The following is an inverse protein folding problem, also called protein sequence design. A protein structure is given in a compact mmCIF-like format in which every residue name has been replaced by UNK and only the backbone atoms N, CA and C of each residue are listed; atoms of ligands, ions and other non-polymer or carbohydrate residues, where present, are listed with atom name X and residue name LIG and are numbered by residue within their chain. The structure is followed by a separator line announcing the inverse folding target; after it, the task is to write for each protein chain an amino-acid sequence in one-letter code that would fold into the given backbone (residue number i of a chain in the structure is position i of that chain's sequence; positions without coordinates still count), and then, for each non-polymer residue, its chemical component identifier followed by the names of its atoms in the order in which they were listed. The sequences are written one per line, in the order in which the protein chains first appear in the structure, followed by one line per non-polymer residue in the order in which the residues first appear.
data_IF_008887783931
#
_entry.id   IF_008887783931
#
_cell.length_a   1.000
_cell.length_b   1.000
_cell.length_c   1.000
_cell.angle_alpha   90.00
_cell.angle_beta   90.00
_cell.angle_gamma   90.00
#
_symmetry.space_group_name_H-M   'P 1'
#
loop_
_entity.id
_entity.type
_entity.pdbx_description
1 polymer ?
#
# COMPACT_ATOMS: atom_id res chain seq x y z
N UNK A 1 24.89 20.19 35.94
CA UNK A 1 23.33 21.07 35.86
C UNK A 1 23.17 20.47 33.84
N UNK A 2 24.54 20.60 32.79
CA UNK A 2 24.17 19.86 31.79
C UNK A 2 24.17 18.53 31.32
N UNK A 3 24.59 17.70 32.22
CA UNK A 3 24.81 16.10 31.43
C UNK A 3 23.72 15.44 31.75
N UNK A 4 22.41 15.66 32.63
CA UNK A 4 21.58 15.00 32.41
C UNK A 4 19.98 15.38 31.21
N UNK A 5 20.35 16.57 30.76
CA UNK A 5 19.59 16.69 29.63
C UNK A 5 19.73 16.20 28.41
N UNK A 6 21.21 15.94 27.97
CA UNK A 6 21.95 15.29 27.13
C UNK A 6 21.62 14.00 27.07
N UNK A 7 20.98 12.85 28.33
CA UNK A 7 21.18 11.79 28.34
C UNK A 7 19.19 11.47 28.25
N UNK A 8 18.73 12.53 28.51
CA UNK A 8 17.09 12.71 28.13
C UNK A 8 16.56 12.73 26.55
N UNK A 9 17.88 13.58 25.89
CA UNK A 9 17.15 13.96 24.77
C UNK A 9 18.19 12.75 24.13
N UNK A 10 18.95 11.64 24.50
CA UNK A 10 19.71 10.81 23.67
C UNK A 10 18.56 9.57 24.04
N UNK A 11 18.23 9.48 25.06
CA UNK A 11 17.03 8.17 25.11
C UNK A 11 15.57 8.84 24.97
N UNK A 12 15.11 9.91 24.47
CA UNK A 12 13.96 10.54 23.74
C UNK A 12 14.02 10.18 22.07
N UNK A 13 15.38 10.55 21.32
CA UNK A 13 15.55 10.26 19.97
C UNK A 13 15.57 8.43 19.86
N UNK A 14 16.46 7.74 20.59
CA UNK A 14 16.37 6.20 20.77
C UNK A 14 15.00 5.53 21.00
N UNK A 15 14.11 6.33 21.73
CA UNK A 15 12.61 6.03 21.75
C UNK A 15 11.75 6.51 20.51
N UNK A 16 12.12 7.56 20.14
CA UNK A 16 11.32 7.72 18.55
C UNK A 16 11.86 6.97 17.40
N UNK A 17 13.44 6.37 17.47
CA UNK A 17 13.83 5.36 16.48
C UNK A 17 12.87 4.42 16.94
N UNK A 18 12.71 3.47 17.66
CA UNK A 18 12.39 2.18 18.21
C UNK A 18 10.78 2.49 17.88
N UNK A 19 10.07 3.56 18.34
CA UNK A 19 8.51 3.32 17.76
C UNK A 19 8.46 3.55 16.23
N UNK A 20 9.45 4.66 15.63
CA UNK A 20 9.18 4.43 13.98
C UNK A 20 9.21 2.96 13.60
N UNK A 21 10.58 2.87 14.47
CA UNK A 21 10.56 1.02 13.40
C UNK A 21 9.63 0.08 13.64
N UNK A 22 8.96 0.39 14.81
CA UNK A 22 7.70 -0.72 15.60
C UNK A 22 6.62 -0.23 14.24
N UNK A 23 6.48 1.07 13.92
CA UNK A 23 5.32 1.62 13.53
C UNK A 23 5.42 1.10 11.94
N UNK A 24 6.51 1.43 11.55
CA UNK A 24 7.03 0.96 10.20
C UNK A 24 6.61 -0.76 10.02
N UNK A 25 6.65 -1.53 10.79
CA UNK A 25 6.84 -3.03 11.31
C UNK A 25 5.32 -3.60 10.98
N UNK A 26 4.13 -2.20 11.69
CA UNK A 26 2.78 -2.79 11.99
C UNK A 26 2.36 -2.09 10.59
N UNK A 27 2.70 -0.98 10.11
CA UNK A 27 2.21 -0.37 8.76
C UNK A 27 2.30 -1.74 7.59
N UNK A 28 3.37 -2.12 7.58
CA UNK A 28 3.68 -3.24 6.63
C UNK A 28 2.85 -4.69 6.53
N UNK A 29 2.68 -4.76 7.95
CA UNK A 29 1.98 -6.26 8.27
C UNK A 29 0.29 -6.12 8.11
N UNK A 30 -0.21 -4.70 8.28
CA UNK A 30 -1.46 -3.80 7.74
C UNK A 30 -1.56 -4.26 6.02
N UNK A 31 -0.99 -3.60 5.70
CA UNK A 31 -0.85 -3.50 4.29
C UNK A 31 -1.01 -4.65 3.54
N UNK A 32 0.27 -5.59 3.93
CA UNK A 32 0.49 -7.23 3.45
C UNK A 32 -1.21 -7.86 3.78
N UNK A 33 -1.74 -7.52 4.64
CA UNK A 33 -2.89 -8.43 4.94
C UNK A 33 -4.13 -7.49 3.73
N UNK A 34 -4.32 -6.15 3.85
CA UNK A 34 -4.94 -5.55 3.09
C UNK A 34 -5.43 -5.65 1.53
N UNK A 35 -3.76 -6.06 1.25
CA UNK A 35 -3.88 -6.48 -0.19
C UNK A 35 -4.18 -7.77 -0.70
N UNK A 36 -4.37 -8.62 0.85
CA UNK A 36 -4.85 -10.44 0.02
C UNK A 36 -5.99 -10.68 0.65
N UNK A 37 -6.43 -9.43 1.17
CA UNK A 37 -7.99 -9.56 1.58
C UNK A 37 -9.02 -9.73 0.39
N UNK A 38 -10.07 -10.15 0.50
CA UNK A 38 -11.09 -10.43 -0.51
C UNK A 38 -11.75 -8.89 -0.52
N UNK A 39 -12.04 -8.32 -1.98
CA UNK A 39 -12.41 -6.92 -2.26
C UNK A 39 -13.59 -7.21 -2.08
N UNK A 40 -14.34 -6.04 -2.30
CA UNK A 40 -15.83 -5.93 -2.17
C UNK A 40 -16.60 -6.15 -2.98
N UNK A 41 -16.27 -6.73 -3.73
CA UNK A 41 -16.93 -7.15 -4.82
C UNK A 41 -17.70 -8.77 -4.56
N UNK A 42 -19.29 -8.47 -5.15
CA UNK A 42 -20.48 -9.39 -4.89
C UNK A 42 -20.65 -10.62 -5.66
N UNK A 43 -20.89 -9.96 -7.01
CA UNK A 43 -21.05 -10.66 -8.06
C UNK A 43 -19.55 -10.63 -9.58
N UNK A 44 -20.06 -11.06 -10.14
CA UNK A 44 -18.74 -11.38 -10.99
C UNK A 44 -19.22 -10.02 -11.54
N UNK A 45 -17.99 -9.16 -12.27
CA UNK A 45 -18.36 -8.49 -13.07
C UNK A 45 -16.71 -8.19 -14.29
N UNK A 46 -17.32 -7.99 -15.33
CA UNK A 46 -16.16 -7.54 -16.53
C UNK A 46 -15.31 -6.56 -15.89
N UNK A 47 -14.03 -6.04 -15.85
CA UNK A 47 -13.26 -4.69 -16.07
C UNK A 47 -12.91 -4.89 -17.40
N UNK A 48 -12.73 -3.48 -18.26
CA UNK A 48 -11.77 -3.40 -19.31
C UNK A 48 -10.66 -2.63 -19.07
N UNK A 49 -9.18 -3.43 -18.90
CA UNK A 49 -8.53 -2.24 -19.17
C UNK A 49 -8.08 -1.88 -20.54
N UNK A 50 -7.71 -0.01 -20.63
CA UNK A 50 -7.53 0.28 -22.48
C UNK A 50 -5.78 -0.10 -22.03
N UNK A 51 -5.58 -0.15 -23.26
CA UNK A 51 -4.08 -0.02 -23.46
C UNK A 51 -3.62 1.26 -23.28
N UNK A 52 -2.09 1.54 -23.05
CA UNK A 52 -2.13 2.57 -22.19
C UNK A 52 -2.36 3.67 -21.07
N UNK A 53 -3.56 2.84 -20.54
CA UNK A 53 -3.72 3.68 -19.30
C UNK A 53 -2.86 3.76 -18.10
N UNK A 54 -2.73 4.86 -17.73
CA UNK A 54 -1.97 4.74 -16.24
C UNK A 54 -2.25 3.42 -15.04
N UNK A 55 -1.73 3.73 -14.32
CA UNK A 55 -1.94 2.57 -13.46
C UNK A 55 -2.78 2.89 -12.22
N UNK A 56 -2.86 4.32 -12.01
CA UNK A 56 -4.24 5.59 -11.06
C UNK A 56 -5.13 4.97 -11.94
N UNK A 57 -5.61 5.21 -13.20
CA UNK A 57 -6.62 5.15 -13.80
C UNK A 57 -7.59 3.46 -13.60
N UNK A 58 -6.32 2.70 -13.88
CA UNK A 58 -6.72 1.24 -13.83
C UNK A 58 -7.16 0.91 -12.62
N UNK A 59 -6.57 1.55 -11.47
CA UNK A 59 -7.13 1.67 -9.68
C UNK A 59 -8.49 2.56 -9.79
N UNK A 60 -8.59 3.39 -9.67
CA UNK A 60 -9.69 4.10 -9.80
C UNK A 60 -11.18 3.31 -10.78
N UNK A 61 -10.30 2.85 -11.87
CA UNK A 61 -11.91 1.94 -12.53
C UNK A 61 -12.22 0.70 -11.46
N UNK A 62 -10.85 0.20 -11.11
CA UNK A 62 -11.31 -1.03 -10.29
C UNK A 62 -11.69 -0.99 -9.00
N UNK A 63 -11.71 0.23 -8.39
CA UNK A 63 -12.25 0.71 -6.94
C UNK A 63 -14.02 1.10 -7.59
N UNK A 64 -13.93 1.72 -8.96
CA UNK A 64 -15.53 2.17 -9.24
C UNK A 64 -16.17 0.54 -9.70
N UNK A 65 -16.19 -0.03 -9.83
CA UNK A 65 -16.36 -1.39 -10.17
C UNK A 65 -16.50 -2.38 -8.87
N UNK A 66 -16.21 -1.30 -7.58
CA UNK A 66 -15.94 -2.25 -6.31
C UNK A 66 -15.39 -3.92 -6.31
N UNK A 67 -14.34 -3.97 -7.01
CA UNK A 67 -13.49 -5.03 -7.50
C UNK A 67 -12.56 -4.96 -6.12
N UNK A 68 -11.79 -3.26 -5.65
CA UNK A 68 -11.03 -3.19 -5.01
C UNK A 68 -11.23 -2.04 -3.69
N UNK A 69 -10.81 -1.70 -2.28
CA UNK A 69 -11.41 -1.16 -1.33
C UNK A 69 -10.88 0.12 -1.69
N UNK A 70 -9.39 0.10 -2.44
CA UNK A 70 -8.06 1.16 -1.58
C UNK A 70 -7.55 0.88 -3.16
N UNK A 71 -7.28 1.94 -4.15
CA UNK A 71 -6.60 2.65 -5.26
C UNK A 71 -5.56 2.19 -4.93
N UNK A 72 -4.82 3.46 -4.20
CA UNK A 72 -4.00 3.51 -3.89
C UNK A 72 -2.89 2.07 -3.47
N UNK A 73 -3.64 1.26 -2.61
CA UNK A 73 -3.01 -0.14 -1.55
C UNK A 73 -2.55 -0.93 -3.26
N UNK A 74 -3.32 -0.72 -4.14
CA UNK A 74 -3.47 -1.15 -5.25
C UNK A 74 -2.18 -1.35 -6.18
N UNK A 75 -2.30 0.44 -6.51
CA UNK A 75 -0.82 1.03 -7.14
C UNK A 75 0.29 0.82 -6.50
N UNK A 76 0.47 0.87 -5.19
CA UNK A 76 1.74 0.53 -4.60
C UNK A 76 2.02 -0.94 -5.07
N UNK A 77 1.42 -1.93 -4.31
CA UNK A 77 1.92 -3.42 -4.67
C UNK A 77 2.03 -3.90 -6.24
N UNK A 78 0.79 -3.42 -7.09
CA UNK A 78 1.13 -3.37 -8.42
C UNK A 78 2.90 -2.51 -8.68
N UNK A 79 3.47 -1.30 -8.92
CA UNK A 79 4.17 -1.07 -8.74
C UNK A 79 5.42 -1.83 -8.39
N UNK A 80 5.60 -2.02 -7.55
CA UNK A 80 5.90 -3.60 -6.48
C UNK A 80 6.33 -4.62 -7.59
N UNK A 81 4.97 -5.17 -7.65
CA UNK A 81 5.38 -6.18 -8.78
C UNK A 81 5.73 -6.00 -10.17
N UNK A 82 5.30 -4.67 -11.07
CA UNK A 82 5.42 -3.88 -12.64
C UNK A 82 6.93 -4.07 -12.20
N UNK A 83 8.08 -3.72 -11.30
CA UNK A 83 9.11 -3.80 -11.38
C UNK A 83 9.59 -5.85 -11.02
N UNK A 84 8.87 -6.65 -11.28
CA UNK A 84 9.00 -7.90 -11.60
C UNK A 84 8.41 -8.57 -12.77
N UNK A 85 6.83 -7.94 -13.17
CA UNK A 85 6.39 -8.23 -14.53
C UNK A 85 5.31 -6.89 -14.67
N UNK A 86 5.42 -6.71 -16.08
CA UNK A 86 4.58 -5.67 -16.65
C UNK A 86 3.23 -5.88 -16.90
N UNK A 87 2.37 -4.93 -16.21
CA UNK A 87 1.13 -5.78 -16.68
C UNK A 87 0.50 -5.34 -17.96
N UNK A 88 -0.26 -6.72 -18.54
CA UNK A 88 -0.65 -6.81 -19.53
C UNK A 88 -2.00 -6.01 -20.28
N UNK A 89 -2.52 -5.82 -20.86
CA UNK A 89 -3.87 -5.03 -21.52
C UNK A 89 -4.74 -6.11 -21.80
N UNK A 90 -5.98 -5.69 -21.32
CA UNK A 90 -6.83 -7.38 -21.70
C UNK A 90 -8.35 -6.70 -20.97
N UNK A 91 -9.39 -7.98 -21.25
CA UNK A 91 -10.58 -8.11 -20.56
C UNK A 91 -10.26 -9.21 -19.42
N UNK A 92 -11.01 -8.79 -18.12
CA UNK A 92 -10.51 -9.41 -17.06
C UNK A 92 -11.67 -9.55 -16.07
#
# INVERSE_FOLDING_TARGET
MRLSFMAHARIFVFAVVVFLVVSIGAAYVWFKRAVEEAGPLQESTVVIISQGEGLSVIAESLAMAKVINHPWLFELEARRLAQTRSLKPGEY
#
